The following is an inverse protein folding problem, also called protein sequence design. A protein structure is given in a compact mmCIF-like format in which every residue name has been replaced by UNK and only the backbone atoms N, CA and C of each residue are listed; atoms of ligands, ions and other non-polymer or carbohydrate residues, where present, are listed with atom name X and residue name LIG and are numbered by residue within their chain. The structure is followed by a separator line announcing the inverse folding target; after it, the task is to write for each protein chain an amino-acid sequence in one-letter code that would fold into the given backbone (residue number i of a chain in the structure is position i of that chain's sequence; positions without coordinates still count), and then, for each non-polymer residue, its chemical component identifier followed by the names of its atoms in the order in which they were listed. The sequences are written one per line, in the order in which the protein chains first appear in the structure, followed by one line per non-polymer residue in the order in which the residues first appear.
data_IF_674812127103
#
_entry.id   IF_674812127103
#
_cell.length_a   1.000
_cell.length_b   1.000
_cell.length_c   1.000
_cell.angle_alpha   90.00
_cell.angle_beta   90.00
_cell.angle_gamma   90.00
#
_symmetry.space_group_name_H-M   'P 1'
#
loop_
_entity.id
_entity.type
_entity.pdbx_description
1 polymer ?
#
# COMPACT_ATOMS: atom_id res chain seq x y z
N UNK A 1 20.97 -7.54 18.74
CA UNK A 1 21.16 -6.34 17.41
C UNK A 1 19.80 -5.65 17.34
N UNK A 2 19.04 -4.96 17.82
CA UNK A 2 17.77 -4.19 17.30
C UNK A 2 18.43 -3.40 15.70
N UNK A 3 17.73 -4.00 14.77
CA UNK A 3 18.04 -3.17 13.53
C UNK A 3 16.67 -2.22 14.33
N UNK A 4 17.13 -1.10 13.29
CA UNK A 4 16.12 -0.13 13.48
C UNK A 4 15.13 -0.28 12.28
N UNK A 5 13.93 -0.26 12.88
CA UNK A 5 12.73 -1.14 11.91
C UNK A 5 12.56 0.29 11.45
N UNK A 6 12.90 0.61 10.23
CA UNK A 6 12.47 2.33 9.83
C UNK A 6 11.58 2.56 9.96
N UNK A 7 10.89 3.24 10.74
CA UNK A 7 9.58 4.09 11.30
C UNK A 7 8.79 4.38 9.99
N UNK A 8 8.15 3.35 9.43
CA UNK A 8 7.06 3.80 8.45
C UNK A 8 6.94 5.56 8.65
N UNK A 9 6.76 6.31 7.35
CA UNK A 9 6.47 7.63 7.57
C UNK A 9 4.91 7.59 7.39
N UNK A 10 3.98 8.31 8.09
CA UNK A 10 2.72 8.77 8.30
C UNK A 10 2.43 9.47 7.47
N UNK A 11 0.88 9.63 6.75
CA UNK A 11 0.39 10.19 5.85
C UNK A 11 1.00 10.02 4.12
N UNK A 12 2.35 9.48 4.08
CA UNK A 12 3.22 9.88 2.93
C UNK A 12 3.12 8.90 1.24
N UNK A 13 2.57 9.42 0.65
CA UNK A 13 2.36 8.75 -0.58
C UNK A 13 3.05 7.95 -1.10
N UNK A 14 2.64 6.61 -0.84
CA UNK A 14 3.89 5.04 -1.70
C UNK A 14 2.53 5.04 -3.20
N UNK A 15 3.29 4.34 -3.93
CA UNK A 15 2.53 3.55 -4.67
C UNK A 15 3.00 2.11 -4.72
N UNK A 16 2.20 1.52 -5.57
CA UNK A 16 2.25 0.18 -5.91
C UNK A 16 2.06 -0.34 -7.20
N UNK A 17 2.50 -1.30 -8.04
CA UNK A 17 2.19 -1.77 -9.17
C UNK A 17 0.27 -2.73 -8.91
N UNK A 18 -0.56 -1.84 -9.75
CA UNK A 18 -1.94 -2.55 -9.67
C UNK A 18 -2.25 -3.77 -9.70
N UNK A 19 -0.89 -4.69 -10.78
CA UNK A 19 -1.63 -5.86 -11.13
C UNK A 19 -1.02 -6.98 -10.10
N UNK A 20 0.01 -6.17 -8.54
CA UNK A 20 0.11 -7.08 -7.52
C UNK A 20 -0.83 -6.51 -6.56
N UNK A 21 -1.62 -6.31 -6.47
CA UNK A 21 -2.99 -5.79 -5.92
C UNK A 21 -3.79 -7.36 -5.73
N UNK A 22 -3.33 -8.03 -4.68
CA UNK A 22 -4.09 -9.17 -4.12
C UNK A 22 -4.15 -9.28 -2.85
N UNK A 23 -4.15 -10.64 -2.06
CA UNK A 23 -3.82 -11.11 -0.85
C UNK A 23 -2.73 -10.56 0.16
N UNK A 24 -1.82 -10.74 -0.23
CA UNK A 24 -0.98 -10.38 0.31
C UNK A 24 -0.31 -9.65 -0.50
N UNK A 25 0.43 -8.35 -0.24
CA UNK A 25 1.07 -7.30 -1.36
C UNK A 25 2.49 -6.84 -0.65
N UNK A 26 3.86 -6.40 -1.29
CA UNK A 26 4.76 -6.25 -1.35
C UNK A 26 4.84 -4.61 -0.62
N UNK A 27 5.91 -4.22 -0.33
CA UNK A 27 6.17 -2.88 0.52
C UNK A 27 5.64 -1.85 -0.96
N UNK A 28 4.73 -0.76 -0.88
CA UNK A 28 4.53 0.39 -1.66
C UNK A 28 6.13 1.14 -1.93
N UNK A 29 5.64 2.03 -2.39
CA UNK A 29 7.45 2.78 -2.97
C UNK A 29 6.92 4.10 -3.25
N UNK A 30 8.23 4.89 -2.45
CA UNK A 30 7.96 6.27 -2.76
C UNK A 30 8.03 6.88 -4.27
N UNK A 31 9.07 5.83 -4.79
CA UNK A 31 9.30 5.79 -6.46
C UNK A 31 8.95 5.06 -6.95
N UNK A 32 8.15 5.13 -7.61
CA UNK A 32 8.05 4.08 -8.79
C UNK A 32 9.05 3.64 -9.23
N UNK A 33 10.21 4.30 -9.77
CA UNK A 33 11.36 4.31 -10.52
C UNK A 33 12.04 2.72 -9.26
N UNK A 34 12.06 3.05 -8.02
CA UNK A 34 12.10 1.94 -7.04
C UNK A 34 12.01 -0.03 -7.63
N UNK A 35 10.96 0.07 -8.52
CA UNK A 35 9.93 -1.31 -9.05
C UNK A 35 11.58 -1.54 -10.19
N UNK A 36 11.86 -0.60 -11.04
CA UNK A 36 12.43 -1.19 -11.97
C UNK A 36 13.51 -2.04 -12.09
N UNK A 37 14.14 -3.24 -12.47
CA UNK A 37 15.29 -3.42 -12.53
C UNK A 37 15.70 -4.28 -14.26
N UNK A 38 17.24 -4.35 -14.07
CA UNK A 38 17.36 -4.58 -15.47
C UNK A 38 18.29 -5.96 -15.15
N UNK A 39 17.99 -7.12 -15.83
CA UNK A 39 18.17 -8.77 -15.92
C UNK A 39 19.81 -8.33 -16.37
N UNK A 40 20.37 -9.75 -16.24
CA UNK A 40 21.70 -9.76 -17.06
C UNK A 40 22.25 -9.96 -18.39
N UNK A 41 20.73 -10.65 -19.15
CA UNK A 41 20.47 -10.80 -20.08
C UNK A 41 20.03 -9.92 -20.86
N UNK A 42 19.42 -8.30 -20.34
CA UNK A 42 19.34 -6.53 -20.82
C UNK A 42 18.00 -6.67 -20.57
N UNK A 43 17.09 -7.36 -20.23
CA UNK A 43 15.72 -7.55 -19.91
C UNK A 43 15.77 -6.55 -18.93
N UNK A 44 14.30 -5.70 -19.40
CA UNK A 44 13.77 -4.93 -18.17
C UNK A 44 12.50 -5.66 -17.07
N UNK A 45 12.65 -5.45 -16.63
CA UNK A 45 11.54 -6.29 -15.51
C UNK A 45 11.16 -5.14 -14.14
N UNK A 46 9.74 -4.92 -13.95
CA UNK A 46 9.16 -4.69 -12.56
C UNK A 46 9.37 -6.13 -11.70
N UNK A 47 9.82 -5.53 -10.27
CA UNK A 47 9.88 -6.11 -9.40
C UNK A 47 9.88 -5.54 -7.91
N UNK A 48 9.67 -5.96 -6.38
CA UNK A 48 9.77 -5.57 -5.60
C UNK A 48 10.96 -5.11 -5.21
N UNK A 49 11.08 -3.64 -4.61
CA UNK A 49 12.52 -3.47 -4.15
C UNK A 49 13.12 -4.22 -2.66
N UNK A 50 12.44 -4.69 -1.82
CA UNK A 50 12.86 -5.56 -0.88
C UNK A 50 13.04 -6.49 -1.15
N UNK A 51 14.34 -7.19 -1.02
CA UNK A 51 14.84 -8.19 -1.44
C UNK A 51 14.56 -9.77 -0.92
N UNK A 52 13.67 -9.31 0.25
CA UNK A 52 12.58 -11.12 0.70
C UNK A 52 11.49 -11.19 -0.19
N UNK A 53 10.87 -10.31 -0.65
CA UNK A 53 9.85 -9.94 -1.65
C UNK A 53 10.56 -10.67 -3.55
N UNK A 54 11.68 -10.30 -3.44
CA UNK A 54 12.70 -11.06 -5.17
C UNK A 54 12.04 -12.26 -5.55
N UNK A 55 11.78 -13.07 -4.29
CA UNK A 55 12.22 -14.59 -4.76
C UNK A 55 10.70 -15.54 -5.41
N UNK A 56 9.97 -14.05 -5.16
CA UNK A 56 9.03 -14.40 -5.74
C UNK A 56 8.37 -14.58 -6.87
N UNK A 57 8.13 -15.21 -7.94
CA UNK A 57 7.72 -15.36 -9.25
C UNK A 57 6.75 -14.34 -9.82
N UNK A 58 5.67 -14.49 -8.83
CA UNK A 58 4.51 -13.71 -9.52
C UNK A 58 4.81 -12.03 -9.52
N UNK A 59 5.89 -11.51 -8.62
CA UNK A 59 5.97 -9.83 -8.86
C UNK A 59 6.72 -9.57 -9.77
N UNK A 60 7.27 -10.88 -10.61
CA UNK A 60 8.58 -10.39 -11.54
C UNK A 60 7.55 -10.13 -12.76
N UNK A 61 7.69 -9.07 -13.16
CA UNK A 61 6.78 -8.72 -14.58
C UNK A 61 7.29 -8.00 -15.74
N UNK A 62 7.61 -8.50 -16.94
CA UNK A 62 8.73 -7.98 -18.28
C UNK A 62 8.08 -6.32 -18.29
N UNK A 63 8.68 -5.52 -18.58
CA UNK A 63 8.43 -4.45 -18.97
C UNK A 63 9.15 -4.01 -20.70
N UNK A 64 8.28 -3.45 -21.52
CA UNK A 64 8.30 -3.30 -22.62
C UNK A 64 8.28 -1.80 -22.92
N UNK A 65 9.74 -1.25 -23.70
CA UNK A 65 9.58 0.49 -23.88
C UNK A 65 8.07 0.97 -24.81
N UNK A 66 7.99 1.86 -23.86
CA UNK A 66 5.99 2.68 -24.21
C UNK A 66 4.99 2.04 -23.39
N UNK A 67 5.65 1.07 -22.37
CA UNK A 67 4.23 0.10 -21.64
C UNK A 67 3.69 1.17 -20.95
N UNK A 68 2.40 1.50 -20.47
CA UNK A 68 1.72 1.94 -19.66
C UNK A 68 1.34 0.94 -18.84
N UNK A 69 1.78 1.61 -17.55
CA UNK A 69 1.81 0.47 -16.39
C UNK A 69 0.96 1.26 -15.51
N UNK A 70 0.11 1.20 -14.64
CA UNK A 70 -1.37 1.38 -13.39
C UNK A 70 -0.10 1.41 -12.29
N UNK A 71 0.01 2.20 -11.27
CA UNK A 71 0.05 2.07 -10.09
C UNK A 71 -1.09 2.52 -9.03
N UNK A 72 -1.53 1.37 -8.04
CA UNK A 72 -2.08 2.16 -7.15
C UNK A 72 -1.46 2.95 -6.03
N UNK A 73 -2.35 4.23 -5.47
CA UNK A 73 -1.82 5.02 -4.78
C UNK A 73 -2.41 4.65 -2.86
N UNK A 74 -0.91 4.65 -2.55
CA UNK A 74 -1.16 3.84 -1.12
C UNK A 74 -0.83 5.15 -0.18
N UNK A 75 -1.53 5.63 1.47
CA UNK A 75 -0.80 6.09 2.36
C UNK A 75 -1.15 5.61 4.00
N UNK A 76 0.22 5.33 3.96
CA UNK A 76 0.09 4.60 5.81
C UNK A 76 -0.53 5.62 6.66
N UNK A 77 -1.29 5.43 7.99
CA UNK A 77 -1.73 6.76 8.60
C UNK A 77 -0.51 6.12 10.16
N UNK A 78 -0.59 4.61 10.51
CA UNK A 78 0.31 4.26 11.44
C UNK A 78 -0.74 3.39 12.43
N UNK A 79 -0.11 3.28 13.64
CA UNK A 79 -0.96 2.52 14.85
C UNK A 79 -1.94 3.03 15.46
N UNK A 80 -3.12 3.19 15.74
CA UNK A 80 -3.76 3.84 16.31
C UNK A 80 -4.76 3.45 17.48
N UNK A 81 -5.34 4.56 18.02
CA UNK A 81 -6.44 3.84 19.05
C UNK A 81 -8.05 4.50 19.21
N UNK A 82 -8.62 3.46 19.08
CA UNK A 82 -10.02 3.89 18.68
C UNK A 82 -10.66 2.89 20.24
N UNK A 83 -11.92 4.15 20.80
CA UNK A 83 -12.43 3.29 21.76
C UNK A 83 -14.00 3.37 21.46
N UNK A 84 -14.44 2.22 22.14
CA UNK A 84 -16.21 1.71 21.94
C UNK A 84 -16.34 1.82 23.33
N UNK A 85 -17.48 2.97 23.57
CA UNK A 85 -18.27 3.29 25.05
C UNK A 85 -18.86 2.29 25.32
N UNK A 86 -19.66 2.18 26.77
CA UNK A 86 -20.35 0.94 26.94
C UNK A 86 -21.73 1.63 26.25
N UNK A 87 -22.18 2.79 25.68
CA UNK A 87 -23.59 2.70 25.12
C UNK A 87 -23.46 2.56 23.53
N UNK A 88 -22.44 1.89 23.21
CA UNK A 88 -22.36 1.81 22.06
C UNK A 88 -21.39 3.33 20.96
N UNK A 89 -21.72 4.21 21.45
CA UNK A 89 -20.75 5.39 21.11
C UNK A 89 -19.24 5.16 20.78
N UNK A 90 -18.74 5.70 19.61
CA UNK A 90 -17.53 5.38 19.34
C UNK A 90 -16.35 6.51 19.43
N UNK A 91 -15.37 6.90 20.11
CA UNK A 91 -14.20 7.98 20.02
C UNK A 91 -13.34 7.43 19.12
N UNK A 92 -13.22 7.80 17.77
CA UNK A 92 -12.39 7.12 16.99
C UNK A 92 -10.74 8.04 17.10
N UNK A 93 -10.71 9.52 18.05
CA UNK A 93 -9.55 9.97 18.20
C UNK A 93 -8.96 10.65 16.95
N UNK A 94 -7.91 10.01 16.03
CA UNK A 94 -7.29 10.32 15.60
C UNK A 94 -7.12 9.63 14.12
N UNK A 95 -8.42 8.74 13.70
CA UNK A 95 -8.26 7.93 12.66
C UNK A 95 -8.57 9.39 11.54
N UNK A 96 -7.95 9.45 10.68
CA UNK A 96 -8.09 10.42 9.32
C UNK A 96 -8.92 9.79 8.57
N UNK A 97 -9.88 11.09 8.19
CA UNK A 97 -10.96 11.00 7.09
C UNK A 97 -10.95 10.24 6.18
N UNK A 98 -9.82 10.39 5.64
CA UNK A 98 -9.27 9.91 4.27
C UNK A 98 -8.91 8.37 4.38
N UNK A 99 -9.05 7.46 5.32
CA UNK A 99 -8.96 6.10 5.82
C UNK A 99 -9.46 5.27 5.32
N UNK A 100 -9.59 4.44 4.29
CA UNK A 100 -10.26 3.60 3.73
C UNK A 100 -10.25 2.22 3.93
N UNK A 101 -8.84 1.28 4.53
CA UNK A 101 -9.13 0.40 5.41
C UNK A 101 -8.25 0.31 6.68
N UNK A 102 -9.11 -0.19 7.25
CA UNK A 102 -8.73 -0.59 8.96
C UNK A 102 -8.45 -1.45 9.48
N UNK A 103 -7.53 -1.97 10.11
CA UNK A 103 -7.73 -3.40 10.71
C UNK A 103 -7.54 -3.75 12.34
N UNK A 104 -7.91 -4.42 12.66
CA UNK A 104 -7.44 -4.09 14.58
C UNK A 104 -6.00 -5.07 14.49
N UNK A 105 -5.00 -4.82 15.12
CA UNK A 105 -3.87 -5.03 15.67
C UNK A 105 -2.77 -5.46 14.48
N UNK A 106 -3.22 -4.73 12.89
CA UNK A 106 -2.59 -5.32 12.34
C UNK A 106 -3.02 -6.81 11.21
N UNK A 107 -4.30 -7.39 11.92
CA UNK A 107 -5.04 -8.63 11.54
C UNK A 107 -5.51 -8.38 10.21
N UNK A 108 -5.30 -8.65 9.14
CA UNK A 108 -6.07 -8.03 7.76
C UNK A 108 -7.05 -8.55 7.51
N UNK A 109 -7.42 -9.81 8.29
CA UNK A 109 -8.84 -10.03 8.27
C UNK A 109 -9.90 -9.73 8.42
N UNK A 110 -9.72 -8.62 9.59
CA UNK A 110 -10.31 -7.34 10.23
C UNK A 110 -10.84 -6.08 9.63
N UNK A 111 -10.45 -6.39 7.94
CA UNK A 111 -10.58 -5.32 7.78
C UNK A 111 -11.63 -4.49 7.24
N UNK A 112 -12.12 -3.44 7.35
CA UNK A 112 -13.10 -2.48 7.11
C UNK A 112 -12.69 -0.97 6.81
N UNK A 113 -13.57 -0.43 5.91
CA UNK A 113 -13.95 0.08 4.93
C UNK A 113 -13.97 1.61 5.90
N UNK A 114 -13.79 2.03 7.31
CA UNK A 114 -14.38 3.04 8.38
C UNK A 114 -14.55 2.21 9.56
N UNK A 115 -14.42 3.39 10.92
CA UNK A 115 -14.15 2.47 12.09
C UNK A 115 -15.29 2.54 12.73
N UNK A 116 -16.73 2.88 11.79
CA UNK A 116 -18.24 1.99 12.25
C UNK A 116 -18.03 0.71 11.41
N UNK A 117 -17.71 0.44 10.73
CA UNK A 117 -17.94 -0.74 10.03
C UNK A 117 -17.05 -1.67 10.72
N UNK A 118 -15.71 -1.10 10.93
CA UNK A 118 -14.65 -2.40 11.39
C UNK A 118 -15.54 -2.47 13.06
N UNK A 119 -15.81 -1.35 13.66
CA UNK A 119 -16.81 -1.76 15.27
C UNK A 119 -17.93 -2.67 15.14
N UNK A 120 -18.61 -2.70 13.70
CA UNK A 120 -19.53 -3.67 13.46
C UNK A 120 -19.39 -4.83 13.38
N UNK A 121 -18.40 -4.86 12.69
CA UNK A 121 -18.17 -6.22 12.16
C UNK A 121 -17.25 -7.02 11.61
N UNK A 122 -15.90 -6.19 12.35
CA UNK A 122 -14.23 -6.64 12.86
C UNK A 122 -13.67 -7.24 13.36
N UNK A 123 -14.41 -8.36 14.14
CA UNK A 123 -14.17 -9.82 14.64
C UNK A 123 -14.90 -10.40 14.15
N UNK A 124 -15.54 -10.70 13.11
CA UNK A 124 -17.12 -11.50 12.53
C UNK A 124 -18.53 -11.30 13.54
N UNK A 125 -18.32 -10.52 15.02
CA UNK A 125 -19.09 -10.01 15.69
C UNK A 125 -19.02 -8.46 15.95
N UNK A 126 -19.97 -7.45 16.34
CA UNK A 126 -19.83 -6.40 16.78
C UNK A 126 -18.84 -6.26 17.99
N UNK A 127 -17.67 -5.39 17.94
CA UNK A 127 -16.53 -4.93 19.12
C UNK A 127 -17.48 -4.79 20.79
N UNK A 128 -17.14 -5.47 21.33
CA UNK A 128 -17.34 -4.75 22.80
C UNK A 128 -16.85 -3.85 23.69
N UNK A 129 -17.72 -2.98 24.28
CA UNK A 129 -16.96 -1.60 25.12
C UNK A 129 -15.61 -2.13 25.66
N UNK A 130 -14.59 -1.31 25.25
CA UNK A 130 -13.21 -1.07 25.46
C UNK A 130 -12.31 -0.34 24.24
N UNK A 131 -11.10 -0.57 25.05
CA UNK A 131 -9.93 0.59 23.98
C UNK A 131 -9.31 -1.10 22.98
N UNK A 132 -9.34 -0.32 21.89
CA UNK A 132 -8.50 -1.30 20.70
C UNK A 132 -7.62 -0.78 19.84
N UNK A 133 -6.49 -1.30 19.24
CA UNK A 133 -5.48 -1.14 18.62
C UNK A 133 -5.84 -1.49 17.03
N UNK A 134 -5.63 -0.12 16.71
CA UNK A 134 -6.02 -0.49 14.53
C UNK A 134 -4.99 -0.23 14.22
N UNK A 135 -4.70 -0.28 12.78
CA UNK A 135 -3.40 -0.14 11.63
C UNK A 135 -4.99 0.48 10.89
N UNK A 136 -4.36 1.69 10.31
CA UNK A 136 -5.58 2.97 9.63
C UNK A 136 -4.50 3.18 7.72
N UNK A 137 -4.75 2.54 7.02
CA UNK A 137 -4.51 3.10 6.05
C UNK A 137 -5.35 3.48 4.68
N UNK A 138 -4.85 4.61 3.64
CA UNK A 138 -5.30 4.75 2.11
C UNK A 138 -4.89 4.03 0.98
N UNK A 139 -6.35 3.14 0.57
CA UNK A 139 -5.92 2.94 -1.12
C UNK A 139 -6.49 4.17 -2.11
N UNK A 140 -6.03 4.78 -2.85
CA UNK A 140 -7.23 5.31 -3.54
C UNK A 140 -7.88 4.62 -4.83
N UNK A 141 -8.97 4.67 -4.93
CA UNK A 141 -10.19 4.60 -6.23
C UNK A 141 -9.29 4.19 -7.62
N UNK A 142 -8.32 5.18 -7.81
CA UNK A 142 -8.18 5.76 -9.05
C UNK A 142 -6.63 5.40 -8.66
N UNK A 143 -6.01 4.68 -10.36
CA UNK A 143 -4.86 4.73 -10.88
C UNK A 143 -3.97 5.87 -10.98
N UNK A 144 -3.34 5.63 -10.51
CA UNK A 144 -1.74 6.70 -11.54
C UNK A 144 -1.27 5.88 -12.18
N UNK A 145 -0.73 6.71 -13.55
CA UNK A 145 -0.47 5.84 -14.88
C UNK A 145 1.24 6.56 -15.30
N UNK A 146 1.84 5.45 -14.99
CA UNK A 146 3.19 5.47 -16.11
C UNK A 146 3.53 4.90 -17.06
N UNK A 147 4.40 6.03 -18.12
CA UNK A 147 5.29 4.71 -19.36
C UNK A 147 6.64 4.32 -18.97
N UNK A 148 6.98 3.35 -19.28
CA UNK A 148 7.89 3.01 -19.22
C UNK A 148 8.96 3.31 -20.45
N UNK A 149 9.76 4.10 -19.98
CA UNK A 149 11.20 4.57 -21.18
C UNK A 149 12.58 4.28 -20.88
N UNK A 150 12.85 4.01 -21.73
CA UNK A 150 14.77 4.05 -21.80
C UNK A 150 15.62 5.32 -22.24
N UNK A 151 15.82 6.24 -21.48
CA UNK A 151 16.99 7.62 -21.78
C UNK A 151 18.09 7.17 -22.31
N UNK A 152 18.58 8.09 -23.21
CA UNK A 152 19.48 8.05 -23.97
C UNK A 152 21.02 7.47 -23.61
N UNK A 153 20.66 7.99 -22.46
CA UNK A 153 21.88 6.56 -21.58
C UNK A 153 21.71 5.34 -21.63
N UNK A 154 20.85 4.72 -21.60
CA UNK A 154 20.01 3.36 -21.68
C UNK A 154 19.57 2.99 -20.07
N UNK A 155 19.45 3.81 -19.60
CA UNK A 155 18.42 3.72 -17.92
C UNK A 155 17.15 3.83 -17.94
N UNK A 156 16.36 2.94 -17.80
CA UNK A 156 14.81 2.87 -17.58
C UNK A 156 14.01 3.74 -16.54
N UNK A 157 13.44 4.42 -16.62
CA UNK A 157 12.32 5.11 -15.91
C UNK A 157 11.31 4.69 -15.92
N UNK A 158 10.19 5.04 -15.10
CA UNK A 158 9.08 5.38 -15.05
C UNK A 158 9.26 7.04 -15.22
N UNK A 159 7.62 7.04 -16.41
CA UNK A 159 7.42 9.19 -16.57
C UNK A 159 6.02 8.83 -16.69
N UNK A 160 5.66 10.05 -15.75
CA UNK A 160 4.50 10.01 -15.96
C UNK A 160 3.17 10.30 -17.17
N UNK A 161 2.03 9.45 -17.16
CA UNK A 161 1.35 10.00 -17.98
C UNK A 161 0.43 11.24 -17.93
N UNK A 162 0.78 12.14 -18.56
CA UNK A 162 -0.06 13.15 -18.69
C UNK A 162 -1.51 13.29 -19.59
N UNK A 163 -2.47 13.29 -18.74
CA UNK A 163 -3.76 13.15 -19.23
C UNK A 163 -4.78 11.66 -18.79
N UNK A 164 -4.15 10.80 -18.20
CA UNK A 164 -4.79 9.70 -18.05
C UNK A 164 -5.31 9.68 -15.94
N UNK A 165 -6.55 10.50 -15.70
CA UNK A 165 -7.52 10.49 -14.68
C UNK A 165 -9.09 10.15 -15.22
#
# INVERSE_FOLDING_TARGET
MSGDAKREEIGVTKYLPSIWLDEVVPAPQRDVNDFIHRLDNGTWIMMPKDEADQDEEFWRTPLELGQVVAFAVHEWYGWMEIHVNEDGSIDDGEVPDKANCLCLDGEIETMADNVKDLVENGDGEPLKPGSYHITAYYWADTETHFRFIVDADGNGRFEPCAGAN
#
